data_IF_555289918540
#
_entry.id   IF_555289918540
#
_cell.length_a   1.000
_cell.length_b   1.000
_cell.length_c   1.000
_cell.angle_alpha   90.00
_cell.angle_beta   90.00
_cell.angle_gamma   90.00
#
_symmetry.space_group_name_H-M   'P 1'
#
loop_
_entity.id
_entity.type
_entity.pdbx_description
1 polymer ?
#
# COMPACT_ATOMS: atom_id res chain seq x y z
N UNK A 1 37.25 -60.19 -35.12
CA UNK A 1 35.33 -59.93 -35.78
C UNK A 1 34.12 -60.36 -34.92
N UNK A 2 33.93 -59.29 -34.19
CA UNK A 2 32.67 -59.91 -33.56
C UNK A 2 31.46 -58.78 -33.53
N UNK A 3 30.63 -58.79 -34.46
CA UNK A 3 29.76 -58.26 -34.39
C UNK A 3 28.55 -58.04 -33.25
N UNK A 4 28.25 -56.98 -32.50
CA UNK A 4 27.11 -56.42 -31.91
C UNK A 4 26.14 -55.93 -32.57
N UNK A 5 24.92 -56.23 -32.80
CA UNK A 5 23.55 -55.27 -33.23
C UNK A 5 23.28 -54.44 -32.16
N UNK A 6 23.67 -53.22 -32.07
CA UNK A 6 22.38 -52.85 -30.81
C UNK A 6 21.07 -51.83 -32.03
N UNK A 7 19.92 -52.12 -31.25
CA UNK A 7 18.93 -51.84 -31.25
C UNK A 7 18.47 -50.16 -30.83
N UNK A 8 18.50 -49.41 -31.69
CA UNK A 8 18.06 -48.36 -31.66
C UNK A 8 16.16 -48.35 -30.83
N UNK A 9 15.99 -47.88 -29.95
CA UNK A 9 15.19 -47.47 -28.88
C UNK A 9 14.77 -45.97 -29.05
N UNK A 10 13.61 -45.19 -30.03
CA UNK A 10 13.89 -43.96 -29.87
C UNK A 10 13.10 -43.63 -28.55
N UNK A 11 13.84 -43.27 -27.49
CA UNK A 11 12.81 -42.26 -26.78
C UNK A 11 12.30 -40.77 -27.02
N UNK A 12 11.16 -41.12 -27.17
CA UNK A 12 10.21 -39.56 -27.20
C UNK A 12 9.94 -39.47 -26.38
N UNK A 13 10.69 -38.38 -25.45
CA UNK A 13 10.47 -37.72 -24.29
C UNK A 13 10.41 -36.27 -24.09
N UNK A 14 9.28 -36.58 -24.90
CA UNK A 14 8.52 -34.32 -25.08
C UNK A 14 8.51 -34.14 -23.38
N UNK A 15 10.03 -33.86 -23.14
CA UNK A 15 9.65 -32.54 -22.22
C UNK A 15 8.81 -31.57 -22.16
N UNK A 16 7.25 -31.52 -22.47
CA UNK A 16 6.82 -30.67 -22.01
C UNK A 16 6.61 -29.74 -20.65
N UNK A 17 7.92 -28.84 -20.60
CA UNK A 17 7.74 -27.90 -19.64
C UNK A 17 6.54 -26.88 -19.45
N UNK A 18 5.43 -27.28 -18.89
CA UNK A 18 4.18 -26.29 -18.29
C UNK A 18 5.18 -25.56 -17.50
N UNK A 19 4.84 -24.33 -18.46
CA UNK A 19 5.62 -23.36 -18.04
C UNK A 19 4.98 -22.74 -16.48
N UNK A 20 5.17 -22.72 -15.69
CA UNK A 20 4.71 -21.56 -14.82
C UNK A 20 4.79 -20.10 -14.94
N UNK A 21 3.75 -20.22 -16.04
CA UNK A 21 2.91 -19.15 -16.35
C UNK A 21 2.57 -17.68 -15.04
N UNK A 22 3.57 -17.08 -15.30
CA UNK A 22 4.25 -16.14 -14.34
C UNK A 22 2.58 -15.18 -14.19
N UNK A 23 1.86 -15.36 -13.64
CA UNK A 23 0.56 -14.48 -13.43
C UNK A 23 1.26 -13.16 -13.82
N UNK A 24 0.52 -12.07 -14.56
CA UNK A 24 0.74 -11.13 -14.50
C UNK A 24 0.64 -10.01 -13.45
N UNK A 25 1.29 -9.23 -13.43
CA UNK A 25 1.25 -8.39 -11.71
C UNK A 25 0.13 -7.45 -11.57
N UNK A 26 -0.56 -6.74 -13.09
CA UNK A 26 -1.92 -6.53 -13.45
C UNK A 26 -2.65 -7.64 -14.22
N UNK A 27 -3.80 -6.63 -14.01
CA UNK A 27 -4.62 -7.68 -14.74
C UNK A 27 -5.93 -6.39 -14.69
N UNK A 28 -6.21 -5.26 -16.02
CA UNK A 28 -7.62 -4.41 -16.08
C UNK A 28 -8.86 -5.64 -15.91
N UNK A 29 -9.79 -4.49 -15.20
CA UNK A 29 -11.47 -5.48 -15.33
C UNK A 29 -11.99 -5.54 -16.55
N UNK A 30 -12.09 -6.31 -17.46
CA UNK A 30 -12.96 -6.68 -18.38
C UNK A 30 -13.99 -5.44 -18.70
N UNK A 31 -14.30 -4.99 -19.44
CA UNK A 31 -15.73 -3.85 -19.63
C UNK A 31 -16.63 -4.30 -19.36
N UNK A 32 -16.92 -5.99 -19.74
CA UNK A 32 -17.94 -6.67 -19.71
C UNK A 32 -18.06 -7.69 -18.17
N UNK A 33 -17.28 -7.52 -17.62
CA UNK A 33 -17.39 -7.82 -15.89
C UNK A 33 -17.18 -7.01 -15.17
N UNK A 34 -17.50 -5.60 -15.32
CA UNK A 34 -17.60 -4.52 -14.66
C UNK A 34 -18.61 -4.66 -13.85
N UNK A 35 -20.22 -4.95 -14.85
CA UNK A 35 -21.76 -5.03 -14.87
C UNK A 35 -21.62 -6.51 -13.84
N UNK A 36 -21.46 -7.31 -14.20
CA UNK A 36 -21.41 -8.33 -13.49
C UNK A 36 -20.93 -8.62 -11.52
N UNK A 37 -19.89 -7.76 -11.65
CA UNK A 37 -19.05 -7.69 -10.20
C UNK A 37 -20.36 -6.52 -8.93
N UNK A 38 -20.87 -5.81 -9.87
CA UNK A 38 -22.30 -5.25 -8.35
C UNK A 38 -23.32 -6.02 -8.01
N UNK A 39 -23.36 -5.86 -7.13
CA UNK A 39 -22.62 -4.88 -6.01
C UNK A 39 -20.97 -5.10 -5.75
N UNK A 40 -20.14 -4.36 -5.50
CA UNK A 40 -19.36 -4.90 -5.26
C UNK A 40 -18.91 -4.10 -3.49
N UNK A 41 -18.45 -4.93 -2.43
CA UNK A 41 -18.05 -4.67 -1.26
C UNK A 41 -16.45 -4.69 -1.07
N UNK A 42 -15.78 -3.50 -0.34
CA UNK A 42 -14.94 -3.10 -0.50
C UNK A 42 -14.17 -2.82 1.38
N UNK A 43 -12.76 -3.83 0.74
CA UNK A 43 -12.66 -3.60 2.43
C UNK A 43 -10.60 -3.12 1.85
N UNK A 44 -10.60 -2.16 2.38
CA UNK A 44 -9.19 -1.45 2.48
C UNK A 44 -8.69 -1.65 3.82
N UNK A 45 -6.91 -2.63 3.48
CA UNK A 45 -6.40 -3.22 4.41
C UNK A 45 -5.17 -2.50 4.67
N UNK A 46 -5.23 -2.21 5.93
CA UNK A 46 -4.35 -0.60 6.13
C UNK A 46 -3.13 -2.08 7.26
N UNK A 47 -2.20 -2.60 7.13
CA UNK A 47 -1.40 -3.46 7.98
C UNK A 47 -0.73 -2.56 9.08
N UNK A 48 -0.35 -1.59 8.76
CA UNK A 48 0.18 -0.69 9.72
C UNK A 48 -0.16 0.10 10.03
N UNK A 49 -0.26 0.50 11.84
CA UNK A 49 -1.47 1.67 12.38
C UNK A 49 0.23 3.44 12.33
N UNK A 50 0.79 2.77 11.87
CA UNK A 50 1.52 4.22 11.73
C UNK A 50 2.65 4.60 10.57
N UNK A 51 3.36 5.23 10.48
CA UNK A 51 4.22 5.68 9.44
C UNK A 51 5.37 4.97 10.03
N UNK A 52 6.14 4.14 9.24
CA UNK A 52 7.49 3.73 8.92
C UNK A 52 8.64 3.80 8.37
N UNK A 53 9.77 4.01 8.45
CA UNK A 53 11.04 4.16 7.65
C UNK A 53 11.34 2.69 7.03
N UNK A 54 11.56 2.27 5.94
CA UNK A 54 12.13 1.49 5.17
C UNK A 54 13.67 1.15 6.16
N UNK A 55 14.07 -0.14 5.49
CA UNK A 55 15.67 0.03 6.40
C UNK A 55 15.93 -0.94 5.12
N UNK A 56 17.74 -0.79 4.88
CA UNK A 56 18.14 -1.77 4.01
C UNK A 56 18.31 -3.20 4.84
N UNK A 57 17.91 -3.96 3.98
CA UNK A 57 18.02 -5.41 4.77
C UNK A 57 19.56 -5.77 4.26
N UNK A 58 20.24 -6.92 5.09
CA UNK A 58 20.90 -7.61 4.88
C UNK A 58 20.48 -9.14 4.36
N UNK A 59 21.65 -9.45 3.03
CA UNK A 59 21.07 -10.31 2.10
C UNK A 59 22.59 -11.40 2.05
N UNK A 60 23.26 -11.31 3.54
CA UNK A 60 24.68 -11.87 3.53
C UNK A 60 24.33 -13.83 3.56
N UNK A 61 23.22 -14.56 3.69
CA UNK A 61 22.83 -15.57 3.46
C UNK A 61 21.87 -15.88 2.77
N UNK A 62 22.09 -16.02 1.47
CA UNK A 62 20.56 -16.87 0.67
C UNK A 62 20.65 -18.11 0.59
N UNK A 63 19.96 -19.19 1.32
CA UNK A 63 19.52 -20.27 1.79
C UNK A 63 18.86 -20.49 2.98
N UNK A 64 17.46 -21.03 2.76
CA UNK A 64 16.68 -21.64 3.69
C UNK A 64 15.78 -21.35 4.48
N UNK A 65 14.33 -21.24 4.66
CA UNK A 65 13.02 -21.59 5.59
C UNK A 65 13.58 -21.23 6.94
N UNK A 66 13.20 -20.40 7.77
CA UNK A 66 12.13 -19.78 8.71
C UNK A 66 12.51 -19.44 9.61
N UNK A 67 11.78 -19.17 10.39
CA UNK A 67 11.47 -18.39 11.68
C UNK A 67 12.28 -16.65 12.24
N UNK A 68 11.15 -16.13 12.15
CA UNK A 68 10.67 -14.72 13.00
C UNK A 68 9.48 -14.37 12.86
N UNK A 69 8.55 -14.76 13.96
CA UNK A 69 7.08 -13.77 14.47
C UNK A 69 7.30 -13.19 15.79
N UNK A 70 8.44 -12.65 16.65
CA UNK A 70 7.81 -12.98 17.42
C UNK A 70 8.96 -11.41 18.67
N UNK A 71 8.74 -10.48 18.17
CA UNK A 71 9.68 -9.25 18.56
C UNK A 71 8.57 -8.80 19.09
N UNK A 72 7.65 -8.06 20.11
CA UNK A 72 6.62 -7.21 20.65
C UNK A 72 7.35 -6.17 20.61
N UNK A 73 6.31 -5.69 19.49
CA UNK A 73 6.74 -3.73 19.42
C UNK A 73 7.77 -3.43 17.98
N UNK A 74 7.91 -4.53 17.26
CA UNK A 74 8.77 -4.30 16.01
C UNK A 74 7.91 -5.04 14.79
N UNK A 75 6.20 -5.63 14.92
CA UNK A 75 5.98 -6.60 14.61
C UNK A 75 5.39 -6.43 13.16
N UNK A 76 5.73 -5.19 12.61
CA UNK A 76 5.49 -5.29 10.72
C UNK A 76 6.53 -4.90 9.92
N UNK A 77 7.36 -4.60 10.55
CA UNK A 77 8.62 -4.08 10.27
C UNK A 77 9.78 -5.62 10.17
N UNK A 78 9.36 -6.13 11.01
CA UNK A 78 10.15 -7.45 11.25
C UNK A 78 9.26 -8.79 10.34
N UNK A 79 8.31 -8.82 10.44
CA UNK A 79 7.57 -9.31 9.42
C UNK A 79 7.84 -9.01 7.97
N UNK A 80 7.46 -7.91 7.68
CA UNK A 80 8.12 -7.20 6.08
C UNK A 80 9.44 -7.99 6.15
N UNK A 81 10.09 -7.90 7.10
CA UNK A 81 11.81 -8.29 6.87
C UNK A 81 11.99 -9.81 6.51
N UNK A 82 11.07 -10.93 7.30
CA UNK A 82 10.51 -12.31 7.12
C UNK A 82 9.94 -12.89 6.46
N UNK A 83 9.62 -12.36 5.59
CA UNK A 83 8.90 -12.74 4.27
C UNK A 83 10.22 -13.74 3.16
N UNK A 84 10.00 -14.95 3.88
CA UNK A 84 11.46 -15.59 3.72
C UNK A 84 12.31 -16.35 4.08
N UNK A 85 12.60 -17.09 5.17
CA UNK A 85 13.42 -17.99 5.10
C UNK A 85 15.15 -17.36 5.53
N UNK A 86 14.90 -16.57 6.47
CA UNK A 86 16.18 -15.98 7.57
C UNK A 86 16.62 -16.93 8.71
N UNK A 87 17.88 -16.93 8.85
CA UNK A 87 18.72 -17.13 9.63
C UNK A 87 18.72 -16.11 11.52
N UNK A 88 19.01 -16.81 12.25
CA UNK A 88 18.98 -15.96 13.79
C UNK A 88 19.70 -14.45 13.48
N UNK A 89 20.75 -14.88 12.90
CA UNK A 89 21.89 -14.06 12.95
C UNK A 89 21.44 -12.55 11.64
N UNK A 90 20.99 -12.72 10.46
CA UNK A 90 20.43 -11.66 9.86
C UNK A 90 19.06 -11.56 10.43
N UNK A 91 18.31 -12.48 10.75
CA UNK A 91 16.96 -11.45 11.77
C UNK A 91 17.56 -10.79 12.66
N UNK A 92 18.63 -10.48 13.36
CA UNK A 92 19.11 -9.84 14.67
C UNK A 92 19.82 -8.44 13.82
N UNK A 93 20.50 -8.93 12.75
CA UNK A 93 20.95 -7.41 11.82
C UNK A 93 19.61 -6.83 11.03
N UNK A 94 18.72 -7.29 10.79
CA UNK A 94 17.15 -6.46 10.37
C UNK A 94 16.83 -6.75 11.50
N UNK A 95 16.50 -7.05 12.35
CA UNK A 95 15.75 -6.51 13.92
C UNK A 95 16.35 -5.11 14.37
N UNK A 96 17.50 -5.03 14.00
CA UNK A 96 18.92 -3.99 14.90
C UNK A 96 18.12 -2.63 14.11
N UNK A 97 18.01 -2.61 12.48
CA UNK A 97 18.21 -2.12 11.40
C UNK A 97 16.59 -1.36 11.71
N UNK A 98 15.64 -2.21 11.45
CA UNK A 98 14.13 -2.13 11.71
C UNK A 98 13.71 -1.48 13.09
N UNK A 99 14.38 -1.59 14.47
CA UNK A 99 14.30 -0.98 15.58
C UNK A 99 15.39 0.15 15.04
N UNK A 100 16.36 0.57 14.72
CA UNK A 100 17.04 2.20 14.47
C UNK A 100 16.10 3.11 13.43
N UNK A 101 15.62 2.34 12.60
CA UNK A 101 14.41 2.54 11.62
C UNK A 101 13.36 3.16 12.28
N UNK A 102 12.67 2.84 13.65
CA UNK A 102 11.35 3.07 14.00
C UNK A 102 11.95 4.13 15.16
N UNK A 103 13.16 4.80 15.35
CA UNK A 103 13.47 4.91 16.67
C UNK A 103 13.79 6.62 15.86
N UNK A 104 14.20 6.17 14.61
CA UNK A 104 14.43 7.59 13.56
C UNK A 104 13.14 8.44 13.04
N UNK A 105 11.84 7.81 12.82
CA UNK A 105 11.13 8.17 12.14
C UNK A 105 9.87 8.26 13.64
N UNK A 106 10.50 8.14 14.74
CA UNK A 106 9.62 8.63 16.23
C UNK A 106 9.26 10.35 16.35
N UNK A 107 10.06 11.05 15.51
CA UNK A 107 9.90 12.47 15.62
C UNK A 107 8.51 12.96 14.55
N UNK A 108 8.38 12.05 13.38
CA UNK A 108 7.65 12.42 12.22
C UNK A 108 6.23 11.59 12.86
N UNK A 109 6.08 10.84 13.51
CA UNK A 109 5.38 10.29 14.02
C UNK A 109 4.40 10.71 15.10
N UNK A 110 5.38 11.27 15.69
CA UNK A 110 4.60 12.03 16.61
C UNK A 110 3.76 13.62 16.06
N UNK A 111 3.87 14.20 15.06
CA UNK A 111 3.84 14.75 14.38
C UNK A 111 2.16 14.51 13.41
N UNK A 112 2.43 13.34 13.07
CA UNK A 112 0.84 12.54 12.26
C UNK A 112 0.19 12.04 13.24
N UNK A 113 0.32 12.42 14.89
CA UNK A 113 -1.15 11.59 15.84
C UNK A 113 -2.43 12.25 15.25
N UNK A 114 -2.57 13.16 14.70
CA UNK A 114 -3.95 14.37 14.92
C UNK A 114 -4.50 13.79 13.44
N UNK A 115 -3.79 12.98 12.34
CA UNK A 115 -4.00 12.53 11.19
C UNK A 115 -4.95 11.19 11.32
N UNK A 116 -6.48 11.10 11.56
CA UNK A 116 -7.25 9.93 11.24
C UNK A 116 -6.83 9.06 9.40
N UNK A 117 -5.43 8.50 9.55
CA UNK A 117 -5.58 8.12 8.12
C UNK A 117 -6.55 6.72 7.82
N UNK A 118 -7.45 6.22 8.92
CA UNK A 118 -8.12 5.25 8.33
C UNK A 118 -9.50 5.82 7.68
N UNK A 119 -9.94 7.46 8.57
CA UNK A 119 -11.02 7.68 8.12
C UNK A 119 -10.92 8.25 6.68
N UNK A 120 -9.50 9.50 6.85
CA UNK A 120 -9.29 9.58 5.50
C UNK A 120 -9.02 8.46 4.16
N UNK A 121 -9.12 7.52 4.21
CA UNK A 121 -8.83 6.25 3.26
C UNK A 121 -9.79 6.00 3.05
N UNK A 122 -10.68 5.52 3.99
CA UNK A 122 -12.43 5.27 3.55
C UNK A 122 -12.96 6.44 2.96
N UNK A 123 -12.88 7.55 3.45
CA UNK A 123 -13.42 8.47 2.58
C UNK A 123 -12.93 8.32 1.06
N UNK A 124 -12.10 8.29 1.06
CA UNK A 124 -10.62 8.79 -0.30
C UNK A 124 -11.42 7.58 -1.38
N UNK A 125 -11.59 6.36 -0.87
CA UNK A 125 -11.57 5.15 -1.60
C UNK A 125 -13.38 5.13 -2.09
N UNK A 126 -13.84 5.69 -1.17
CA UNK A 126 -15.68 5.82 -1.25
C UNK A 126 -15.48 6.65 -2.21
N UNK A 127 -15.31 7.76 -1.96
CA UNK A 127 -15.35 9.29 -3.17
C UNK A 127 -14.93 8.65 -4.73
N UNK A 128 -13.61 8.12 -4.65
CA UNK A 128 -13.05 7.94 -5.99
C UNK A 128 -13.93 6.64 -6.13
N UNK A 129 -14.18 5.69 -5.67
CA UNK A 129 -15.28 4.48 -6.57
C UNK A 129 -16.28 4.83 -6.60
N UNK A 130 -17.49 5.86 -5.76
CA UNK A 130 -18.18 6.66 -6.77
C UNK A 130 -18.36 7.56 -7.58
N UNK A 131 -17.29 7.82 -8.21
CA UNK A 131 -16.82 8.34 -9.59
C UNK A 131 -16.71 7.04 -10.75
N UNK A 132 -16.68 6.30 -10.25
CA UNK A 132 -17.05 4.85 -11.47
C UNK A 132 -18.22 5.00 -11.94
N UNK A 133 -18.30 5.46 -13.06
CA UNK A 133 -19.94 5.44 -13.97
C UNK A 133 -20.85 3.64 -13.49
N UNK A 134 -22.25 3.88 -13.02
CA UNK A 134 -22.71 2.69 -12.65
C UNK A 134 -22.06 1.55 -11.82
N UNK A 135 -20.95 1.96 -10.27
CA UNK A 135 -20.59 1.23 -9.30
C UNK A 135 -21.47 1.46 -8.66
N UNK A 136 -21.39 0.37 -7.77
CA UNK A 136 -22.50 0.14 -6.49
C UNK A 136 -21.79 -0.13 -5.81
N UNK A 137 -21.37 -0.09 -4.66
CA UNK A 137 -21.00 -0.20 -3.33
C UNK A 137 -21.83 -0.55 -2.36
N UNK A 138 -21.64 -1.46 -2.25
CA UNK A 138 -22.24 -2.37 -0.94
C UNK A 138 -21.76 -1.38 0.39
N UNK A 139 -20.59 -1.94 0.80
CA UNK A 139 -19.95 -1.64 1.69
C UNK A 139 -18.44 -1.04 1.84
N UNK A 140 -17.90 -0.07 2.26
CA UNK A 140 -16.32 0.35 2.66
C UNK A 140 -15.63 0.19 4.00
N UNK A 141 -14.75 -0.39 4.01
CA UNK A 141 -14.85 -0.87 5.30
C UNK A 141 -13.33 -1.14 5.49
N UNK A 142 -12.69 -0.44 6.72
CA UNK A 142 -11.18 -0.20 7.04
C UNK A 142 -10.94 -1.25 8.17
N UNK A 143 -9.74 -2.64 7.80
CA UNK A 143 -9.53 -3.27 8.38
C UNK A 143 -7.58 -3.48 8.42
N UNK A 144 -7.24 -3.86 10.12
CA UNK A 144 -5.90 -3.89 10.54
C UNK A 144 -5.26 -5.27 10.14
N UNK A 145 -6.74 -6.35 10.16
CA UNK A 145 -6.06 -7.57 10.03
C UNK A 145 -6.06 -7.98 8.34
N UNK A 146 -4.84 -7.89 8.01
CA UNK A 146 -4.51 -8.23 6.39
C UNK A 146 -3.80 -9.25 6.37
N UNK A 147 -4.82 -10.47 6.50
CA UNK A 147 -4.08 -11.86 6.78
C UNK A 147 -4.73 -12.32 5.56
N UNK A 148 -4.23 -13.81 4.44
CA UNK A 148 -5.11 -14.31 3.93
C UNK A 148 -6.57 -14.80 4.38
N UNK A 149 -6.03 -15.90 5.69
CA UNK A 149 -7.45 -16.06 6.49
C UNK A 149 -8.35 -15.44 6.70
N UNK A 150 -7.96 -13.92 7.25
CA UNK A 150 -9.21 -12.79 7.71
C UNK A 150 -10.02 -12.49 6.42
N UNK A 151 -9.24 -12.32 5.57
CA UNK A 151 -9.76 -11.54 4.26
C UNK A 151 -10.22 -13.20 3.06
N UNK A 152 -10.42 -14.35 3.38
CA UNK A 152 -11.19 -15.66 3.22
C UNK A 152 -12.29 -15.46 3.79
N UNK A 153 -12.46 -15.57 5.18
CA UNK A 153 -13.28 -15.25 5.98
C UNK A 153 -14.34 -14.05 5.67
N UNK A 154 -14.01 -12.85 5.13
CA UNK A 154 -14.52 -12.07 4.74
C UNK A 154 -15.15 -11.80 3.38
N UNK A 155 -14.39 -12.70 2.65
CA UNK A 155 -14.98 -13.33 1.41
C UNK A 155 -15.78 -14.07 0.85
N UNK A 156 -15.86 -14.91 2.01
CA UNK A 156 -17.27 -15.60 2.08
C UNK A 156 -17.96 -15.41 3.11
N UNK A 157 -18.12 -14.36 3.90
CA UNK A 157 -19.26 -14.29 4.90
C UNK A 157 -20.13 -12.63 3.82
N UNK A 158 -19.33 -11.98 2.98
CA UNK A 158 -19.98 -11.23 1.78
C UNK A 158 -21.49 -11.39 1.46
N UNK A 159 -22.47 -10.74 1.12
CA UNK A 159 -23.39 -11.01 0.52
C UNK A 159 -23.32 -10.41 -0.80
N UNK A 160 -22.62 -9.59 -0.92
CA UNK A 160 -21.97 -9.20 -2.33
C UNK A 160 -21.83 -10.02 -3.44
N UNK A 161 -21.67 -9.37 -4.97
CA UNK A 161 -21.43 -10.43 -6.22
C UNK A 161 -19.85 -9.67 -6.34
N UNK A 162 -19.17 -9.07 -5.85
CA UNK A 162 -17.84 -9.24 -5.67
C UNK A 162 -17.62 -8.26 -4.05
N UNK A 163 -16.38 -9.24 -4.42
CA UNK A 163 -15.28 -8.01 -2.96
C UNK A 163 -13.72 -7.90 -3.57
N UNK A 164 -13.40 -6.43 -3.58
CA UNK A 164 -12.92 -5.62 -3.49
C UNK A 164 -11.80 -5.49 -2.10
N UNK A 165 -10.46 -6.00 -2.06
CA UNK A 165 -9.39 -5.86 -1.16
C UNK A 165 -8.60 -4.39 -1.47
N UNK A 166 -8.39 -3.53 -1.01
CA UNK A 166 -6.90 -2.47 -1.46
C UNK A 166 -6.24 -2.75 0.03
N UNK A 167 -4.56 -3.15 -0.23
CA UNK A 167 -3.82 -3.21 0.99
C UNK A 167 -3.53 -1.92 0.42
N UNK A 168 -3.16 -0.62 1.82
CA UNK A 168 -2.34 0.24 1.49
C UNK A 168 -1.09 0.03 2.13
N UNK A 169 -0.01 0.29 2.03
CA UNK A 169 1.29 0.86 2.80
C UNK A 169 1.58 1.68 2.61
N UNK A 170 2.64 3.00 3.53
CA UNK A 170 2.91 4.21 3.42
C UNK A 170 4.19 4.53 4.19
N UNK A 171 5.48 4.39 3.81
CA UNK A 171 6.52 4.59 4.54
C UNK A 171 7.42 5.73 3.53
N UNK A 172 8.56 6.49 4.80
CA UNK A 172 9.72 6.79 3.87
C UNK A 172 10.65 5.87 3.85
N UNK A 173 11.79 6.32 2.13
CA UNK A 173 12.73 5.53 2.18
C UNK A 173 13.75 5.28 2.93
N UNK A 174 14.83 4.91 3.09
CA UNK A 174 15.76 4.27 4.17
C UNK A 174 16.62 5.83 4.10
N UNK A 175 16.65 6.56 3.26
CA UNK A 175 17.29 8.07 4.11
C UNK A 175 16.46 8.69 4.28
N UNK A 176 15.28 8.18 4.25
CA UNK A 176 13.87 9.49 4.97
C UNK A 176 13.91 11.04 3.67
N UNK A 177 14.50 10.22 2.21
CA UNK A 177 14.26 11.61 1.51
C UNK A 177 13.03 11.61 0.42
N UNK A 178 12.43 10.34 0.73
CA UNK A 178 11.22 10.00 0.03
C UNK A 178 9.85 9.12 0.66
N UNK A 179 8.82 9.99 0.53
CA UNK A 179 7.35 9.38 1.34
C UNK A 179 7.13 8.55 -0.63
N UNK A 180 6.94 7.12 0.21
CA UNK A 180 6.04 6.55 -0.86
C UNK A 180 4.62 5.36 -0.30
N UNK A 181 3.43 6.01 -1.22
CA UNK A 181 2.51 5.33 -0.80
C UNK A 181 1.96 4.59 -1.97
N UNK A 182 1.67 3.43 -1.72
CA UNK A 182 1.33 1.92 -2.16
C UNK A 182 0.10 1.47 -2.04
N UNK A 183 -1.07 1.55 -3.09
CA UNK A 183 -2.08 1.08 -3.18
C UNK A 183 -2.25 -0.46 -4.15
N UNK A 184 -2.54 -1.59 -3.97
CA UNK A 184 -2.33 -2.52 -4.00
C UNK A 184 -4.37 -3.15 -4.29
N UNK A 185 -4.89 -2.98 -5.17
CA UNK A 185 -6.39 -3.46 -5.72
C UNK A 185 -6.63 -4.78 -6.10
N UNK A 186 -7.10 -5.74 -5.80
CA UNK A 186 -7.73 -6.72 -6.07
C UNK A 186 -9.26 -7.23 -5.85
N UNK A 187 -9.96 -7.65 -7.08
CA UNK A 187 -11.63 -7.48 -6.91
C UNK A 187 -11.27 -9.09 -7.78
N UNK A 188 -12.39 -9.68 -6.14
CA UNK A 188 -12.53 -11.17 -6.42
C UNK A 188 -14.01 -11.68 -6.83
N UNK A 189 -14.26 -12.18 -7.83
CA UNK A 189 -16.06 -12.47 -8.10
C UNK A 189 -16.54 -13.23 -7.34
N UNK A 190 -17.85 -13.31 -6.51
CA UNK A 190 -18.14 -13.75 -5.51
C UNK A 190 -19.62 -15.04 -6.35
N UNK A 191 -20.70 -13.93 -6.49
CA UNK A 191 -21.83 -14.14 -6.74
C UNK A 191 -21.79 -14.95 -8.02
N UNK A 192 -22.92 -15.90 -8.26
CA UNK A 192 -22.91 -17.02 -9.10
C UNK A 192 -22.74 -15.70 -10.69
N UNK A 193 -23.15 -14.72 -11.11
CA UNK A 193 -23.20 -14.23 -12.00
C UNK A 193 -21.95 -13.54 -12.19
N UNK A 194 -21.10 -12.89 -11.51
CA UNK A 194 -19.80 -12.50 -10.90
C UNK A 194 -18.70 -13.73 -11.46
N UNK A 195 -18.96 -14.74 -10.99
CA UNK A 195 -18.54 -16.44 -11.25
C UNK A 195 -18.37 -16.47 -12.52
N UNK A 196 -19.52 -16.76 -12.73
CA UNK A 196 -19.89 -16.73 -14.69
C UNK A 196 -19.01 -16.06 -15.56
N UNK A 197 -19.07 -14.92 -15.81
CA UNK A 197 -18.28 -13.44 -16.04
C UNK A 197 -16.97 -13.80 -15.85
N UNK A 198 -16.74 -14.02 -14.57
CA UNK A 198 -15.11 -14.37 -14.58
C UNK A 198 -14.76 -15.70 -14.98
N UNK A 199 -15.60 -16.78 -15.68
CA UNK A 199 -15.10 -18.17 -16.18
C UNK A 199 -14.73 -18.71 -14.50
N UNK A 200 -14.89 -18.63 -13.81
CA UNK A 200 -14.91 -19.29 -12.49
C UNK A 200 -16.30 -20.38 -11.99
N UNK A 201 -16.01 -21.60 -11.40
CA UNK A 201 -16.63 -22.30 -11.06
C UNK A 201 -17.88 -21.66 -10.07
N UNK A 202 -19.15 -22.28 -10.50
CA UNK A 202 -20.39 -21.52 -9.57
C UNK A 202 -20.47 -21.83 -8.07
N UNK A 203 -19.77 -22.38 -7.65
CA UNK A 203 -19.78 -22.63 -6.12
C UNK A 203 -18.16 -22.18 -5.81
N UNK A 204 -18.22 -21.80 -4.44
CA UNK A 204 -16.87 -21.54 -4.02
C UNK A 204 -15.74 -22.36 -3.95
N UNK A 205 -15.21 -23.14 -3.61
CA UNK A 205 -14.19 -24.32 -3.61
C UNK A 205 -14.26 -24.42 -1.87
N UNK A 206 -14.63 -25.90 -1.62
CA UNK A 206 -14.81 -26.05 0.45
C UNK A 206 -13.18 -26.41 0.43
N UNK A 207 -12.51 -26.44 -0.39
CA UNK A 207 -10.98 -27.62 -0.22
C UNK A 207 -9.77 -26.29 -0.11
N UNK A 208 -9.13 -26.60 1.15
CA UNK A 208 -8.47 -25.14 1.89
C UNK A 208 -7.21 -25.29 0.58
N UNK A 209 -6.96 -25.93 -0.33
CA UNK A 209 -6.19 -26.39 -1.07
C UNK A 209 -6.18 -25.62 -2.27
N UNK A 210 -7.53 -24.54 -2.45
CA UNK A 210 -7.83 -24.17 -3.65
C UNK A 210 -8.46 -22.85 -3.07
N UNK A 211 -7.71 -21.95 -2.18
CA UNK A 211 -7.97 -20.71 -1.63
C UNK A 211 -8.94 -20.11 -2.49
N UNK A 212 -9.85 -19.78 -2.19
CA UNK A 212 -10.84 -18.61 -2.99
C UNK A 212 -10.54 -17.47 -3.66
N UNK A 213 -9.15 -16.98 -2.82
CA UNK A 213 -8.28 -15.79 -2.71
C UNK A 213 -7.06 -15.71 -3.50
N UNK A 214 -6.97 -17.32 -4.13
CA UNK A 214 -6.21 -17.14 -5.30
C UNK A 214 -5.79 -16.34 -6.28
N UNK A 215 -4.36 -15.82 -6.84
CA UNK A 215 -4.40 -14.90 -7.28
C UNK A 215 -4.64 -14.98 -8.42
N UNK A 216 -4.89 -16.50 -9.13
CA UNK A 216 -5.18 -16.70 -10.73
C UNK A 216 -6.92 -16.30 -10.69
N UNK A 217 -7.80 -16.26 -9.66
CA UNK A 217 -8.98 -16.11 -9.23
C UNK A 217 -9.65 -14.68 -9.39
N UNK A 218 -8.47 -13.71 -9.46
CA UNK A 218 -8.74 -12.37 -9.25
C UNK A 218 -9.25 -11.79 -10.77
N UNK A 219 -10.62 -11.13 -10.63
CA UNK A 219 -10.90 -10.28 -11.71
C UNK A 219 -10.35 -9.23 -11.90
N UNK A 220 -9.64 -8.60 -10.83
CA UNK A 220 -8.60 -7.44 -11.15
C UNK A 220 -6.99 -7.63 -10.24
N UNK A 221 -6.57 -6.94 -11.27
CA UNK A 221 -5.26 -6.86 -10.13
C UNK A 221 -4.73 -5.30 -10.70
N UNK A 222 -4.11 -4.75 -9.81
CA UNK A 222 -3.58 -3.25 -9.95
C UNK A 222 -2.55 -2.90 -8.93
N UNK A 223 -1.02 -2.29 -9.22
CA UNK A 223 -0.36 -1.72 -8.21
C UNK A 223 -0.32 -0.21 -8.46
N UNK A 224 -0.42 0.63 -7.45
CA UNK A 224 -0.48 1.73 -7.64
C UNK A 224 0.36 1.86 -6.84
N UNK A 225 1.98 3.07 -6.95
CA UNK A 225 2.45 3.80 -6.16
C UNK A 225 2.54 5.47 -6.37
N UNK A 226 2.78 5.87 -5.52
CA UNK A 226 2.71 7.31 -4.95
C UNK A 226 4.57 7.59 -4.74
N UNK A 227 5.17 8.54 -5.21
CA UNK A 227 6.25 8.86 -4.71
C UNK A 227 6.41 10.73 -4.39
N UNK A 228 6.70 10.96 -2.70
CA UNK A 228 7.18 12.54 -2.74
C UNK A 228 7.96 12.33 -2.57
N UNK A 229 9.25 13.21 -3.12
CA UNK A 229 10.38 13.22 -2.75
C UNK A 229 10.80 14.41 -2.03
N UNK A 230 11.17 14.98 -1.08
CA UNK A 230 11.44 16.22 -0.20
C UNK A 230 12.28 17.11 -0.65
N UNK A 231 11.71 18.48 -1.27
CA UNK A 231 12.20 19.51 -1.89
C UNK A 231 13.58 19.59 -1.44
N UNK A 232 14.31 19.68 -0.30
CA UNK A 232 15.34 19.70 0.17
C UNK A 232 16.27 18.50 0.60
N UNK A 233 15.92 17.29 -0.16
CA UNK A 233 16.10 16.32 0.20
C UNK A 233 17.66 16.12 0.24
N UNK A 234 18.65 15.39 0.67
CA UNK A 234 19.62 15.45 0.85
C UNK A 234 20.56 13.76 0.98
N UNK A 235 21.71 13.49 0.77
CA UNK A 235 22.27 12.06 1.44
C UNK A 235 22.17 12.13 2.53
N UNK A 236 22.00 12.94 3.75
CA UNK A 236 21.79 13.03 4.97
C UNK A 236 20.34 12.75 5.64
N UNK A 237 20.20 11.78 6.02
CA UNK A 237 19.31 10.82 6.72
C UNK A 237 18.63 11.94 7.87
N UNK A 238 19.36 12.41 8.88
CA UNK A 238 18.82 13.50 9.79
C UNK A 238 18.50 14.59 9.04
N UNK A 239 19.41 15.12 8.28
CA UNK A 239 18.98 16.03 7.54
C UNK A 239 17.60 16.25 7.12
N UNK A 240 17.13 15.04 6.31
CA UNK A 240 15.92 14.46 5.92
C UNK A 240 15.08 14.74 6.42
N UNK A 241 14.95 14.11 8.01
CA UNK A 241 14.05 13.87 9.47
C UNK A 241 13.88 15.13 9.78
N UNK A 242 14.97 16.47 9.78
CA UNK A 242 14.58 17.42 10.27
C UNK A 242 13.64 18.13 9.13
N UNK A 243 14.11 17.90 7.41
CA UNK A 243 13.27 18.99 6.73
C UNK A 243 12.03 19.03 6.70
N UNK A 244 11.45 17.17 6.73
CA UNK A 244 10.38 16.69 6.77
C UNK A 244 9.71 17.06 8.29
N UNK A 245 10.20 17.02 9.46
CA UNK A 245 9.91 17.86 10.41
C UNK A 245 9.10 19.51 10.39
N UNK A 246 10.23 20.45 9.47
CA UNK A 246 9.67 21.83 9.14
C UNK A 246 8.08 21.71 9.13
N UNK A 247 7.99 23.48 9.52
CA UNK A 247 6.71 23.54 9.67
C UNK A 247 5.48 23.01 10.54
N UNK A 248 6.03 22.23 11.37
CA UNK A 248 5.30 20.96 11.96
C UNK A 248 4.97 19.96 11.12
N UNK A 249 5.86 19.05 10.50
CA UNK A 249 5.52 18.15 9.11
C UNK A 249 4.50 18.70 8.52
N UNK A 250 4.31 19.83 7.71
CA UNK A 250 3.29 20.20 6.67
C UNK A 250 3.79 19.60 5.58
N UNK A 251 5.07 19.66 5.10
CA UNK A 251 4.96 18.90 3.59
C UNK A 251 5.14 17.31 3.61
N UNK A 252 5.38 16.50 4.89
CA UNK A 252 4.84 15.30 5.09
C UNK A 252 2.71 15.01 5.12
N UNK A 253 2.22 15.84 5.45
CA UNK A 253 0.84 15.87 6.04
C UNK A 253 0.47 15.79 4.68
N UNK A 254 0.81 16.99 3.77
CA UNK A 254 0.48 17.13 2.32
C UNK A 254 0.61 15.86 0.75
N UNK A 255 2.06 15.52 1.67
CA UNK A 255 2.67 14.36 0.93
C UNK A 255 1.80 13.22 0.62
N UNK A 256 1.55 12.92 2.19
CA UNK A 256 0.83 11.73 2.35
C UNK A 256 -0.94 12.00 1.96
N UNK A 257 -1.54 13.23 2.26
CA UNK A 257 -2.80 13.47 1.47
C UNK A 257 -3.42 13.33 0.49
N UNK A 258 -2.00 13.40 -0.45
CA UNK A 258 -2.09 13.65 -1.82
C UNK A 258 -1.89 12.58 -2.27
N UNK A 259 -1.15 11.80 -1.76
CA UNK A 259 -0.48 10.40 -2.04
C UNK A 259 -1.58 9.16 -2.05
N UNK A 260 -2.60 9.60 -0.85
CA UNK A 260 -3.86 8.95 -1.17
C UNK A 260 -4.77 9.31 -1.84
N UNK A 261 -5.32 10.79 -2.01
CA UNK A 261 -6.26 11.00 -2.97
C UNK A 261 -5.71 10.83 -4.65
N UNK A 262 -4.43 10.81 -4.79
CA UNK A 262 -3.67 10.03 -5.94
C UNK A 262 -4.21 8.40 -6.20
N UNK A 263 -3.82 8.00 -5.17
CA UNK A 263 -3.37 6.41 -5.11
C UNK A 263 -5.13 5.99 -5.36
N UNK A 264 -6.33 6.53 -5.00
CA UNK A 264 -7.14 5.74 -5.12
C UNK A 264 -8.07 6.44 -6.46
N UNK A 265 -7.38 8.13 -7.04
CA UNK A 265 -8.34 8.13 -8.26
C UNK A 265 -7.46 7.35 -9.11
N UNK A 266 -6.47 7.01 -8.89
CA UNK A 266 -6.28 5.88 -9.68
C UNK A 266 -6.32 4.60 -10.53
N UNK A 267 -7.00 4.34 -9.31
CA UNK A 267 -7.71 2.89 -8.78
C UNK A 267 -8.94 3.45 -9.28
N UNK A 268 -9.27 4.29 -9.19
CA UNK A 268 -10.92 4.27 -10.16
C UNK A 268 -11.03 4.33 -11.46
N UNK A 269 -9.36 5.22 -11.53
CA UNK A 269 -9.69 5.80 -13.23
C UNK A 269 -8.97 4.13 -13.78
N UNK A 270 -8.52 3.07 -13.29
CA UNK A 270 -7.50 2.47 -13.81
C UNK A 270 -8.60 1.20 -13.87
N UNK A 271 -9.78 0.89 -13.20
CA UNK A 271 -10.88 -0.15 -12.97
C UNK A 271 -11.85 0.66 -14.66
N UNK A 272 -11.66 1.74 -14.76
CA UNK A 272 -12.52 2.07 -16.28
C UNK A 272 -11.91 1.83 -17.37
N UNK A 273 -9.94 1.49 -17.07
CA UNK A 273 -9.51 2.14 -17.96
C UNK A 273 -9.74 0.41 -19.04
N UNK A 274 -10.15 0.99 -20.41
CA UNK A 274 -9.74 -0.23 -21.45
C UNK A 274 -8.25 -0.88 -22.15
N UNK A 275 -6.96 -0.21 -21.15
CA UNK A 275 -5.87 -0.61 -21.97
C UNK A 275 -5.52 -1.81 -22.07
N UNK A 276 -4.99 -2.18 -23.15
CA UNK A 276 -4.04 -3.80 -22.61
C UNK A 276 -3.22 -3.66 -21.81
N UNK A 277 -3.17 -4.28 -21.16
CA UNK A 277 -2.19 -4.71 -19.89
C UNK A 277 -0.66 -4.52 -19.97
N UNK A 278 -0.21 -4.38 -21.52
CA UNK A 278 1.52 -4.70 -21.81
C UNK A 278 1.53 -3.90 -23.33
N UNK A 279 0.81 -2.61 -23.76
CA UNK A 279 1.04 -1.38 -24.39
C UNK A 279 2.83 -1.22 -24.50
N UNK A 280 3.86 -1.54 -25.05
CA UNK A 280 5.09 -1.26 -25.14
C UNK A 280 5.22 0.29 -25.06
N UNK A 281 6.41 0.27 -24.32
CA UNK A 281 7.33 1.54 -24.29
C UNK A 281 7.37 2.20 -25.53
N UNK A 282 6.45 3.56 -25.72
CA UNK A 282 6.32 4.89 -26.61
C UNK A 282 6.99 5.79 -26.21
N UNK A 283 7.14 5.85 -24.74
CA UNK A 283 8.46 7.03 -24.85
C UNK A 283 9.33 6.25 -23.08
N UNK A 284 10.45 6.42 -23.05
CA UNK A 284 11.53 5.47 -22.25
C UNK A 284 12.04 6.45 -21.33
N UNK A 285 11.59 6.75 -20.37
CA UNK A 285 11.88 7.59 -19.06
C UNK A 285 12.77 6.60 -17.92
N UNK A 286 14.27 7.27 -18.30
CA UNK A 286 15.23 6.00 -17.17
C UNK A 286 14.45 6.31 -15.25
N UNK A 287 14.03 5.22 -14.95
CA UNK A 287 13.63 5.79 -13.68
C UNK A 287 14.50 5.38 -12.44
N UNK A 288 14.59 5.89 -10.95
CA UNK A 288 15.66 5.77 -9.97
C UNK A 288 15.57 4.51 -9.93
N UNK A 289 15.01 3.58 -10.60
CA UNK A 289 15.01 1.77 -10.28
C UNK A 289 15.35 1.43 -11.78
N UNK A 290 16.10 2.17 -12.45
CA UNK A 290 16.72 1.64 -13.43
C UNK A 290 15.99 0.85 -14.59
N UNK A 291 15.23 0.82 -14.70
CA UNK A 291 13.51 0.59 -15.58
C UNK A 291 13.09 1.52 -16.35
N UNK A 292 12.52 1.13 -17.56
CA UNK A 292 12.24 2.26 -18.70
C UNK A 292 11.10 1.97 -18.24
N UNK A 293 9.99 3.28 -18.38
CA UNK A 293 8.68 3.39 -17.93
C UNK A 293 7.89 4.32 -19.13
N UNK A 294 6.34 4.27 -19.03
CA UNK A 294 5.96 4.67 -20.10
C UNK A 294 5.64 6.23 -19.66
N UNK A 295 5.51 7.37 -19.73
CA UNK A 295 4.96 8.57 -19.94
C UNK A 295 3.65 8.62 -19.83
N UNK A 296 2.58 8.64 -19.19
CA UNK A 296 1.10 8.36 -19.20
C UNK A 296 0.91 9.45 -19.50
N UNK A 297 1.08 10.50 -18.39
CA UNK A 297 0.46 11.80 -18.48
C UNK A 297 1.45 12.76 -17.54
N UNK A 298 1.79 14.23 -17.81
CA UNK A 298 2.81 15.20 -17.09
C UNK A 298 1.86 16.31 -16.52
N UNK A 299 1.87 16.73 -15.36
CA UNK A 299 1.23 18.22 -14.72
C UNK A 299 2.02 18.93 -13.92
N UNK A 300 2.09 19.71 -13.31
CA UNK A 300 2.90 20.25 -12.76
C UNK A 300 3.15 20.22 -11.35
N UNK A 301 2.04 18.91 -10.77
CA UNK A 301 2.04 18.36 -9.62
C UNK A 301 2.87 17.20 -9.82
N UNK A 302 3.04 16.32 -10.41
CA UNK A 302 3.63 15.45 -11.51
C UNK A 302 3.85 14.94 -12.28
N UNK A 303 4.12 13.66 -12.48
CA UNK A 303 4.36 12.73 -13.87
C UNK A 303 3.83 11.42 -13.24
N UNK A 304 2.94 11.04 -14.13
CA UNK A 304 2.06 9.70 -13.89
C UNK A 304 2.96 8.46 -15.53
N UNK A 305 3.83 7.67 -14.59
CA UNK A 305 4.54 6.65 -15.57
C UNK A 305 3.84 5.02 -15.23
N UNK A 306 3.95 4.61 -16.46
CA UNK A 306 3.29 3.02 -16.56
C UNK A 306 4.63 2.23 -16.49
N UNK A 307 4.46 1.27 -15.56
CA UNK A 307 5.66 -0.08 -16.06
C UNK A 307 5.51 -0.77 -16.85
N UNK A 308 6.53 -2.08 -17.30
CA UNK A 308 6.24 -2.61 -17.95
C UNK A 308 5.03 -3.83 -17.51
N UNK A 309 5.27 -4.41 -16.20
CA UNK A 309 4.56 -4.97 -15.42
C UNK A 309 2.96 -4.51 -15.30
N UNK A 310 2.35 -3.68 -15.83
CA UNK A 310 1.29 -2.64 -16.16
C UNK A 310 1.05 -1.68 -14.43
N UNK A 311 1.93 -1.48 -13.62
CA UNK A 311 1.51 -0.49 -12.39
C UNK A 311 2.23 0.65 -12.99
N UNK A 312 1.42 1.51 -11.96
CA UNK A 312 1.18 3.16 -12.15
C UNK A 312 1.85 3.46 -11.33
N UNK A 313 2.76 4.54 -11.40
CA UNK A 313 3.86 5.29 -10.64
C UNK A 313 3.45 6.59 -10.50
N UNK A 314 2.85 7.12 -10.02
CA UNK A 314 2.58 8.85 -9.60
C UNK A 314 4.24 9.62 -8.50
N UNK A 315 4.76 10.07 -9.44
CA UNK A 315 5.96 10.81 -8.96
C UNK A 315 5.75 12.40 -8.85
N UNK A 316 5.29 12.55 -7.55
CA UNK A 316 4.98 13.84 -7.36
C UNK A 316 5.90 15.11 -7.05
N UNK A 317 5.84 16.37 -7.91
CA UNK A 317 6.13 17.34 -7.85
C UNK A 317 6.10 18.16 -6.04
N UNK A 318 6.57 17.49 -5.07
CA UNK A 318 5.66 17.91 -3.73
C UNK A 318 5.67 19.27 -3.37
N UNK A 319 6.65 20.09 -3.94
CA UNK A 319 7.10 21.70 -4.07
C UNK A 319 5.17 22.24 -4.64
N UNK A 320 5.28 21.66 -6.04
CA UNK A 320 3.87 22.14 -6.61
C UNK A 320 2.54 21.51 -5.70
N UNK A 321 2.84 20.50 -5.41
CA UNK A 321 1.58 19.68 -4.67
C UNK A 321 1.51 21.03 -3.42
N UNK A 322 2.26 20.75 -2.67
CA UNK A 322 2.33 21.77 -1.27
C UNK A 322 1.64 23.33 -1.80
N UNK A 323 1.76 23.76 -2.76
CA UNK A 323 1.78 25.18 -3.45
C UNK A 323 0.18 25.46 -3.72
N UNK A 324 -0.39 24.15 -4.46
CA UNK A 324 -1.53 24.18 -5.07
C UNK A 324 -2.90 23.55 -3.38
N UNK A 325 -2.32 23.22 -2.32
CA UNK A 325 -2.98 22.66 -1.43
C UNK A 325 -3.95 24.22 -0.42
N UNK A 326 -4.93 23.64 -0.25
CA UNK A 326 -5.64 24.49 0.41
C UNK A 326 -5.35 25.20 1.81
N UNK A 327 -5.16 26.03 2.27
CA UNK A 327 -4.75 26.56 3.58
C UNK A 327 -5.27 26.37 4.86
N UNK A 328 -6.48 25.27 5.09
CA UNK A 328 -6.68 24.51 5.85
C UNK A 328 -5.73 23.53 6.32
N UNK A 329 -4.90 23.09 5.42
CA UNK A 329 -3.81 21.80 5.41
C UNK A 329 -2.62 22.89 5.81
N UNK A 330 -2.53 23.88 5.79
CA UNK A 330 -1.26 24.88 5.95
C UNK A 330 -1.01 26.15 7.23
N UNK A 331 -2.21 25.80 7.92
CA UNK A 331 -2.13 26.64 9.30
C UNK A 331 -2.17 25.53 10.25
N UNK A 332 -0.72 25.25 11.29
CA UNK A 332 -0.98 25.56 12.75
C UNK A 332 -1.83 25.50 13.43
N UNK A 333 -2.77 24.42 14.47
CA UNK A 333 -3.66 24.93 15.02
C UNK A 333 -2.71 25.26 16.52
N UNK A 334 -2.83 26.76 15.92
CA UNK A 334 -1.71 27.79 17.27
C UNK A 334 -3.31 27.63 18.00
N UNK A 335 -4.25 27.20 18.83
CA UNK A 335 -4.80 27.42 20.06
C UNK A 335 -4.23 28.21 20.94
N UNK A 336 -4.38 29.29 21.08
CA UNK A 336 -4.10 30.26 21.86
C UNK A 336 -4.34 29.37 24.11
N UNK A 337 -3.03 28.95 23.80
CA UNK A 337 -3.45 28.60 25.99
C UNK A 337 -3.96 29.54 26.41
N UNK A 338 -5.51 30.00 26.48
CA UNK A 338 -6.08 30.55 27.43
C UNK A 338 -5.66 30.33 28.90
N UNK A 339 -4.50 30.86 29.67
CA UNK A 339 -4.25 30.26 30.81
C UNK A 339 -5.25 30.58 31.51
N UNK A 340 -5.69 29.65 32.79
CA UNK A 340 -6.20 29.77 33.54
C UNK A 340 -6.45 30.69 34.62
N UNK A 341 -7.31 31.78 34.98
CA UNK A 341 -7.43 32.74 35.89
C UNK A 341 -7.08 32.33 37.30
N UNK A 342 -6.01 32.94 38.12
CA UNK A 342 -5.68 32.57 38.93
C UNK A 342 -6.68 32.91 40.01
N UNK A 343 -7.05 31.47 40.40
CA UNK A 343 -7.76 32.21 41.70
C UNK A 343 -6.77 31.92 42.85
N UNK A 344 -6.57 32.99 43.76
CA UNK A 344 -5.81 33.01 44.64
C UNK A 344 -6.28 34.59 45.82
N UNK A 345 -7.45 34.53 46.53
CA UNK A 345 -7.56 35.20 47.76
C UNK A 345 -8.78 34.47 48.39
N UNK A 346 -8.31 33.71 49.50
CA UNK A 346 -9.16 33.34 50.65
C UNK A 346 -8.00 33.34 51.43
N UNK A 347 -8.11 34.95 52.39
CA UNK A 347 -7.93 34.44 54.42
C UNK A 347 -7.35 36.52 54.44
N UNK A 348 -7.99 36.79 55.30
CA UNK A 348 -7.46 37.57 56.55
C UNK A 348 -8.15 37.18 57.56
N UNK A 349 -7.92 36.27 58.46
CA UNK A 349 -8.54 36.39 60.22
C UNK A 349 -7.71 37.62 60.70
N UNK A 350 -9.04 38.44 60.93
CA UNK A 350 -8.56 39.17 62.22
C UNK A 350 -10.08 39.08 63.17
N UNK A 351 -9.93 38.43 63.84
CA UNK A 351 -10.58 38.39 65.54
C UNK A 351 -9.86 39.54 66.01
N UNK A 352 -10.88 40.76 66.86
CA UNK A 352 -10.98 41.45 67.74
C UNK A 352 -12.24 41.54 68.60
N UNK A 353 -12.38 40.60 70.08
CA UNK A 353 -13.30 41.37 70.85
C UNK A 353 -13.48 42.42 71.18
N UNK A 354 -15.27 42.35 72.00
CA UNK A 354 -15.62 43.10 72.92
C UNK A 354 -16.07 44.57 73.21
N UNK A 355 -17.67 43.89 73.40
CA UNK A 355 -18.33 45.01 74.42
C UNK A 355 -19.35 45.62 73.01
#
# INVERSE_FOLDING_TARGET
>A
MFAIRSAVIPVLASFVFAGCTHLPPTQPVKPEMLGALQPVEVKVGITQPELYAAFVRSNAAAGGAAACGAVPGLGILLAAACGGAMGAVDASINATRAKAAEESVRPLKDELVEVNFDQLMRESVTQSLQSVPRMQLADVAVTKTVTTEAYEKTFKASTSNAVMFINLDYHLSSDFSTLEVSARGLIYARGAEARKAAKLPAALSATPSEPALALQNSSYRSTIIYTAKHPAASDDAAKNIDAWKADNARLLKVALLDGIAQSTALLAADLQSKHPVYAPATANVDTPTGMKANLVSQRNTGKLLRYPNGSLYFDAALANVAAAAPAAVAAPVAAPVVAPAPDSAVQAVVDTAAK
#
